data_IF_347398889467
#
_entry.id   IF_347398889467
#
_cell.length_a   1.000
_cell.length_b   1.000
_cell.length_c   1.000
_cell.angle_alpha   90.00
_cell.angle_beta   90.00
_cell.angle_gamma   90.00
#
_symmetry.space_group_name_H-M   'P 1'
#
loop_
_entity.id
_entity.type
_entity.pdbx_description
1 polymer ?
#
# COMPACT_ATOMS: atom_id res chain seq x y z
N UNK A 1 10.45 74.82 26.46
CA UNK A 1 10.32 73.47 25.46
C UNK A 1 11.73 72.92 25.46
N UNK A 2 12.63 72.97 25.63
CA UNK A 2 13.92 72.11 25.13
C UNK A 2 14.22 71.14 26.39
N UNK A 3 13.94 71.22 27.75
CA UNK A 3 13.76 70.02 28.91
C UNK A 3 13.50 69.38 28.49
N UNK A 4 12.03 68.96 28.22
CA UNK A 4 11.38 67.90 28.55
C UNK A 4 11.67 66.42 27.18
N UNK A 5 12.14 67.55 25.69
CA UNK A 5 13.00 66.71 24.63
C UNK A 5 13.73 65.86 25.36
N UNK A 6 14.87 66.39 25.83
CA UNK A 6 16.15 66.14 26.85
C UNK A 6 15.97 64.76 27.55
N UNK A 7 14.42 64.74 28.17
CA UNK A 7 14.20 63.59 28.81
C UNK A 7 13.54 62.78 28.14
N UNK A 8 12.62 63.02 27.17
CA UNK A 8 12.19 61.60 26.62
C UNK A 8 13.19 61.06 25.43
N UNK A 9 14.24 61.42 24.97
CA UNK A 9 15.15 61.08 24.34
C UNK A 9 15.94 60.07 25.36
N UNK A 10 16.45 60.72 26.28
CA UNK A 10 17.28 59.49 27.29
C UNK A 10 16.17 58.26 27.70
N UNK A 11 14.99 58.45 28.03
CA UNK A 11 14.09 57.65 28.12
C UNK A 11 14.23 56.27 27.05
N UNK A 12 13.53 56.90 25.58
CA UNK A 12 13.78 55.75 24.95
C UNK A 12 15.12 55.06 24.58
N UNK A 13 16.66 55.62 24.84
CA UNK A 13 17.89 55.01 24.83
C UNK A 13 17.67 53.86 25.75
N UNK A 14 17.22 54.35 26.83
CA UNK A 14 17.12 53.05 28.25
C UNK A 14 16.29 52.84 27.95
N UNK A 15 14.64 52.60 27.23
CA UNK A 15 14.12 51.66 26.60
C UNK A 15 14.79 50.76 25.45
N UNK A 16 15.57 51.28 24.46
CA UNK A 16 15.96 50.45 23.60
C UNK A 16 17.19 49.25 24.14
N UNK A 17 17.81 50.43 25.02
CA UNK A 17 18.96 49.45 25.58
C UNK A 17 18.24 48.03 26.41
N UNK A 18 17.23 48.26 27.20
CA UNK A 18 16.76 47.03 27.85
C UNK A 18 15.94 45.67 26.86
N UNK A 19 15.73 46.58 25.75
CA UNK A 19 15.36 45.78 24.94
C UNK A 19 16.16 44.37 24.00
N UNK A 20 17.67 44.69 23.53
CA UNK A 20 18.54 43.98 23.38
C UNK A 20 19.39 42.85 24.54
N UNK A 21 18.96 42.83 25.50
CA UNK A 21 19.09 42.15 26.69
C UNK A 21 18.28 40.65 27.22
N UNK A 22 16.95 41.10 26.05
CA UNK A 22 15.82 39.96 26.11
C UNK A 22 16.50 38.88 25.22
N UNK A 23 17.16 38.63 25.22
CA UNK A 23 17.47 37.54 24.61
C UNK A 23 17.73 35.90 25.19
N UNK A 24 16.72 36.20 26.36
CA UNK A 24 16.45 34.71 27.14
C UNK A 24 16.59 33.30 26.51
N UNK A 25 17.81 33.06 26.51
CA UNK A 25 18.56 31.65 26.18
C UNK A 25 16.98 31.03 27.13
N UNK A 26 15.93 29.88 26.38
CA UNK A 26 15.34 29.03 27.31
C UNK A 26 16.29 27.98 27.97
N UNK A 27 16.17 28.76 29.45
CA UNK A 27 17.35 28.16 30.58
C UNK A 27 16.51 26.47 30.79
N UNK A 28 17.23 25.35 30.28
CA UNK A 28 16.45 24.16 30.58
C UNK A 28 16.22 23.67 31.71
N UNK A 29 14.94 23.40 32.20
CA UNK A 29 14.57 23.05 33.60
C UNK A 29 15.76 22.06 34.08
N UNK A 30 16.24 23.34 35.01
CA UNK A 30 17.04 22.53 36.11
C UNK A 30 16.17 22.11 37.32
N UNK A 31 17.12 20.46 37.88
CA UNK A 31 15.87 20.19 39.44
C UNK A 31 17.28 20.38 40.02
N UNK A 32 16.38 20.98 41.30
CA UNK A 32 16.63 21.37 42.74
C UNK A 32 16.97 20.19 43.23
N UNK A 33 18.47 19.39 43.33
CA UNK A 33 19.05 18.34 44.23
C UNK A 33 18.58 18.25 45.62
N UNK A 34 17.99 19.20 46.44
CA UNK A 34 18.07 19.57 47.66
C UNK A 34 17.05 19.58 48.21
N UNK A 35 16.05 19.57 47.37
CA UNK A 35 14.77 18.78 47.31
C UNK A 35 14.41 17.44 48.05
N UNK A 36 15.60 16.82 47.36
CA UNK A 36 15.30 14.95 47.81
C UNK A 36 15.80 14.67 49.22
N UNK A 37 14.81 14.40 49.67
CA UNK A 37 15.07 14.13 51.34
C UNK A 37 15.91 12.75 51.44
N UNK A 38 16.85 12.62 51.67
CA UNK A 38 17.99 11.79 52.38
C UNK A 38 18.67 11.73 51.55
N UNK A 39 19.25 12.63 50.72
CA UNK A 39 20.98 13.25 50.04
C UNK A 39 21.47 14.11 51.04
N UNK A 40 22.50 13.15 51.44
CA UNK A 40 23.44 13.26 52.93
C UNK A 40 24.83 14.33 51.68
N UNK A 41 24.96 14.37 50.39
CA UNK A 41 25.75 14.70 50.26
C UNK A 41 25.07 16.05 48.72
N UNK A 42 25.22 16.92 48.54
CA UNK A 42 24.54 17.97 47.75
C UNK A 42 24.85 17.88 46.05
N UNK A 43 26.45 17.15 46.25
CA UNK A 43 26.90 17.21 44.84
C UNK A 43 27.07 15.68 44.39
N UNK A 44 26.07 14.55 45.40
CA UNK A 44 26.93 13.52 44.94
C UNK A 44 25.83 13.04 43.72
N UNK A 45 24.94 13.66 43.19
CA UNK A 45 23.61 13.20 42.83
C UNK A 45 23.31 14.09 41.91
N UNK A 46 23.70 15.36 41.59
CA UNK A 46 23.20 16.44 40.54
C UNK A 46 23.86 15.82 39.03
N UNK A 47 24.93 15.29 38.87
CA UNK A 47 25.30 14.85 37.28
C UNK A 47 24.29 13.65 36.74
N UNK A 48 24.54 12.58 38.08
CA UNK A 48 22.99 11.80 37.47
C UNK A 48 21.64 11.97 37.68
N UNK A 49 21.40 13.48 38.30
CA UNK A 49 19.60 13.53 37.84
C UNK A 49 19.88 13.74 36.86
N UNK A 50 20.66 14.77 36.41
CA UNK A 50 20.45 15.84 35.17
C UNK A 50 20.49 15.03 34.32
N UNK A 51 21.23 13.80 34.09
CA UNK A 51 21.21 12.69 33.45
C UNK A 51 19.71 11.84 32.53
N UNK A 52 19.43 11.66 33.83
CA UNK A 52 17.94 11.09 34.38
C UNK A 52 16.81 11.85 33.88
N UNK A 53 17.19 12.92 33.92
CA UNK A 53 16.24 14.38 33.70
C UNK A 53 15.93 14.87 32.48
N UNK A 54 16.97 14.60 31.99
CA UNK A 54 17.16 14.80 30.23
C UNK A 54 16.25 13.09 29.97
N UNK A 55 15.17 13.35 29.77
CA UNK A 55 14.90 12.16 29.50
C UNK A 55 15.21 12.08 27.51
N UNK A 56 15.36 12.51 26.69
CA UNK A 56 15.41 12.46 25.47
C UNK A 56 16.69 12.28 25.05
N UNK A 57 17.66 12.33 25.41
CA UNK A 57 19.14 12.12 25.04
C UNK A 57 19.45 10.11 25.40
N UNK A 58 19.83 9.24 24.12
CA UNK A 58 20.35 8.23 24.39
C UNK A 58 21.64 7.85 24.18
N UNK A 59 21.92 6.98 25.53
CA UNK A 59 23.48 6.99 25.75
C UNK A 59 23.17 6.11 24.75
N UNK A 60 25.20 5.47 24.40
CA UNK A 60 25.89 4.56 24.17
C UNK A 60 25.42 3.53 24.76
N UNK A 61 24.91 2.18 24.14
CA UNK A 61 24.64 0.60 24.70
C UNK A 61 23.49 0.27 24.67
N UNK A 62 22.97 -1.16 24.95
CA UNK A 62 22.59 -1.89 24.89
C UNK A 62 20.83 -1.76 25.65
N UNK A 63 19.91 -1.65 24.85
CA UNK A 63 19.09 -1.64 26.14
C UNK A 63 18.05 -2.54 24.93
N UNK A 64 17.10 -3.08 26.48
CA UNK A 64 16.11 -3.97 26.40
C UNK A 64 14.28 -3.81 25.91
N UNK A 65 14.60 -2.86 24.87
CA UNK A 65 13.42 -2.20 24.07
C UNK A 65 12.17 -2.92 23.46
N UNK A 66 10.80 -2.58 23.48
CA UNK A 66 9.61 -2.68 22.82
C UNK A 66 9.71 -1.99 21.80
N UNK A 67 10.12 -1.84 20.66
CA UNK A 67 10.11 -1.52 19.30
C UNK A 67 8.73 -1.30 18.53
N UNK A 68 8.79 -0.13 18.30
CA UNK A 68 7.18 0.11 17.57
C UNK A 68 8.00 1.00 16.45
N UNK A 69 7.44 0.38 15.22
CA UNK A 69 7.48 1.09 14.01
C UNK A 69 5.89 1.76 13.34
N UNK A 70 5.58 3.10 13.09
CA UNK A 70 5.08 3.49 12.59
C UNK A 70 3.96 3.48 13.90
N UNK A 71 3.96 3.62 14.80
CA UNK A 71 2.62 3.56 15.83
C UNK A 71 2.32 1.80 16.10
N UNK A 72 3.12 1.28 15.39
CA UNK A 72 2.69 -0.03 15.49
C UNK A 72 3.40 -1.56 16.11
N UNK A 73 3.77 -1.88 17.22
CA UNK A 73 4.57 -2.78 17.87
C UNK A 73 4.48 -3.92 17.04
N UNK A 74 6.48 -4.24 17.21
CA UNK A 74 6.98 -5.00 16.36
C UNK A 74 7.16 -6.12 17.10
N UNK A 75 8.33 -6.00 18.27
CA UNK A 75 8.89 -6.83 18.79
C UNK A 75 9.09 -6.38 20.07
N UNK A 76 9.64 -7.02 20.89
CA UNK A 76 10.99 -6.68 22.25
C UNK A 76 11.95 -6.76 21.33
N UNK A 77 12.97 -6.10 21.73
CA UNK A 77 14.15 -7.06 21.26
C UNK A 77 15.46 -6.16 21.86
N UNK A 78 16.78 -6.46 21.85
CA UNK A 78 17.76 -5.96 22.74
C UNK A 78 18.75 -4.87 21.41
N UNK A 79 17.98 -3.73 21.41
CA UNK A 79 18.38 -2.78 20.59
C UNK A 79 20.32 -2.14 21.06
N UNK A 80 21.24 -2.39 19.94
CA UNK A 80 22.14 -1.61 20.11
C UNK A 80 22.04 -0.36 19.96
N UNK A 81 22.23 1.17 20.39
CA UNK A 81 22.54 2.32 20.37
C UNK A 81 23.72 3.05 20.08
N UNK A 82 24.38 3.45 19.19
CA UNK A 82 25.65 3.42 18.47
C UNK A 82 25.67 4.52 18.00
N UNK A 83 26.90 5.27 18.40
CA UNK A 83 27.27 7.03 18.02
C UNK A 83 27.31 6.84 16.41
N UNK A 84 26.86 7.33 15.53
CA UNK A 84 27.24 7.88 14.11
C UNK A 84 27.20 9.53 13.85
N UNK A 85 28.33 9.89 13.36
CA UNK A 85 28.27 11.64 13.06
C UNK A 85 27.84 12.28 13.72
N UNK A 86 28.12 11.60 15.55
CA UNK A 86 28.06 12.52 16.72
C UNK A 86 26.86 12.81 17.24
N UNK A 87 25.95 11.63 16.57
CA UNK A 87 24.45 11.47 16.94
C UNK A 87 24.13 10.07 17.61
N UNK A 88 23.72 9.68 18.63
CA UNK A 88 23.18 8.32 19.01
C UNK A 88 21.93 7.82 18.36
N UNK A 89 22.02 7.00 17.52
CA UNK A 89 21.16 6.12 17.02
C UNK A 89 20.99 4.91 17.19
N UNK A 90 19.75 4.19 16.87
CA UNK A 90 19.11 2.83 17.14
C UNK A 90 20.21 2.21 15.85
N UNK A 91 21.14 1.12 16.17
CA UNK A 91 21.85 0.31 15.20
C UNK A 91 21.19 -0.98 14.78
N UNK A 92 20.28 -1.22 13.71
CA UNK A 92 19.92 -2.51 13.30
C UNK A 92 20.34 -2.91 12.14
N UNK A 93 20.23 -4.92 11.76
CA UNK A 93 20.81 -5.38 10.46
C UNK A 93 19.57 -4.68 9.72
N UNK A 94 20.40 -4.99 8.63
CA UNK A 94 19.17 -5.32 6.74
C UNK A 94 18.27 -5.75 7.32
N UNK A 95 18.61 -7.05 7.86
CA UNK A 95 17.52 -8.11 7.64
C UNK A 95 16.18 -7.46 8.97
N UNK A 96 16.75 -6.99 9.96
CA UNK A 96 15.83 -6.25 11.22
C UNK A 96 14.76 -5.38 10.53
N UNK A 97 15.54 -4.62 9.53
CA UNK A 97 14.87 -3.68 8.97
C UNK A 97 13.76 -4.25 7.54
N UNK A 98 14.03 -5.06 7.29
CA UNK A 98 13.63 -5.89 6.17
C UNK A 98 12.16 -6.25 6.91
N UNK A 99 12.58 -6.68 7.94
CA UNK A 99 11.46 -7.71 9.27
C UNK A 99 10.00 -6.56 9.48
N UNK A 100 10.71 -5.10 9.45
CA UNK A 100 9.65 -4.40 9.62
C UNK A 100 9.33 -4.31 9.25
N UNK A 101 9.79 -4.20 7.60
CA UNK A 101 8.69 -3.65 6.72
C UNK A 101 9.48 -2.88 5.52
N UNK A 102 10.44 -2.33 5.88
CA UNK A 102 11.67 -1.56 5.04
C UNK A 102 11.84 -1.93 4.07
N UNK A 103 11.70 -1.12 2.75
CA UNK A 103 12.13 -1.50 1.19
C UNK A 103 13.97 -1.35 1.46
N UNK A 104 14.67 -2.63 0.54
CA UNK A 104 15.90 -2.72 1.02
C UNK A 104 16.92 -1.94 0.79
N UNK A 105 16.36 -0.63 -0.57
CA UNK A 105 16.88 0.64 -1.52
C UNK A 105 16.67 1.32 -0.54
N UNK A 106 16.04 1.81 0.17
CA UNK A 106 16.50 2.85 1.32
C UNK A 106 16.92 2.46 2.30
N UNK A 107 17.99 1.39 2.55
CA UNK A 107 18.75 0.84 4.19
C UNK A 107 20.14 1.60 3.53
N UNK A 108 20.93 2.33 3.76
CA UNK A 108 22.48 2.74 4.31
C UNK A 108 22.93 1.65 4.94
N UNK A 109 24.26 1.64 4.78
CA UNK A 109 25.09 0.30 4.88
C UNK A 109 25.77 1.56 6.21
N UNK A 110 26.21 1.57 7.34
CA UNK A 110 28.21 2.05 7.75
C UNK A 110 29.17 1.21 7.50
N UNK A 111 30.05 1.83 7.72
CA UNK A 111 31.41 1.08 7.40
C UNK A 111 31.37 -0.37 8.27
N UNK A 112 30.68 -0.42 9.40
CA UNK A 112 30.45 -1.61 10.25
C UNK A 112 29.46 -2.28 9.55
N UNK A 113 29.71 -3.37 9.06
CA UNK A 113 28.45 -4.23 8.15
C UNK A 113 27.02 -5.14 9.24
N UNK A 114 27.53 -4.46 10.24
CA UNK A 114 26.33 -5.03 11.12
C UNK A 114 25.70 -3.65 11.85
N UNK A 115 26.10 -2.17 11.46
CA UNK A 115 24.89 -1.45 11.20
C UNK A 115 24.36 -1.00 10.33
N UNK A 116 23.19 -0.83 10.21
CA UNK A 116 22.57 -0.14 8.97
C UNK A 116 21.24 1.00 9.38
N UNK A 117 21.10 1.96 8.99
CA UNK A 117 20.38 2.94 9.43
C UNK A 117 19.68 3.53 7.74
N UNK A 118 17.94 4.35 8.05
CA UNK A 118 16.96 4.01 7.42
C UNK A 118 17.02 5.99 6.69
N UNK A 119 17.82 6.77 6.21
CA UNK A 119 17.56 8.01 5.92
C UNK A 119 16.34 8.93 5.71
N UNK A 120 16.07 10.01 6.61
CA UNK A 120 14.71 10.85 7.17
C UNK A 120 13.67 9.72 8.02
N UNK A 121 14.48 8.82 8.38
CA UNK A 121 13.59 7.98 9.68
C UNK A 121 14.15 9.52 10.83
N UNK A 122 13.00 9.12 11.52
CA UNK A 122 13.06 9.85 13.32
C UNK A 122 12.89 8.39 13.95
N UNK A 123 13.56 8.49 15.41
CA UNK A 123 13.12 7.81 16.12
C UNK A 123 13.09 8.41 17.48
N UNK A 124 12.36 7.93 18.90
CA UNK A 124 11.89 8.43 19.96
C UNK A 124 12.33 7.14 20.56
N UNK A 125 13.25 7.42 21.61
CA UNK A 125 13.39 6.82 23.37
C UNK A 125 12.72 7.12 24.16
N UNK A 126 11.90 6.03 24.76
CA UNK A 126 11.33 6.76 26.06
C UNK A 126 12.13 5.42 26.90
N UNK A 127 12.98 5.80 27.67
CA UNK A 127 13.96 5.02 29.06
C UNK A 127 12.78 4.59 29.87
N UNK A 128 11.97 5.64 30.47
CA UNK A 128 10.78 4.72 31.51
C UNK A 128 10.33 4.31 31.26
N UNK A 129 9.33 3.99 30.08
CA UNK A 129 8.77 2.66 29.51
C UNK A 129 9.63 1.64 28.66
N UNK A 130 10.85 1.43 28.51
CA UNK A 130 11.58 0.94 27.50
C UNK A 130 10.85 1.00 26.26
N UNK A 131 10.34 2.08 25.39
CA UNK A 131 10.01 1.64 24.13
C UNK A 131 10.72 3.11 23.54
N UNK A 132 10.92 2.64 21.75
CA UNK A 132 11.50 2.59 20.97
C UNK A 132 10.62 2.90 19.79
N UNK A 133 10.28 4.40 19.47
CA UNK A 133 9.38 4.13 18.77
C UNK A 133 10.05 5.18 17.30
N UNK A 134 10.24 4.13 16.22
CA UNK A 134 10.53 4.49 14.82
C UNK A 134 9.75 5.15 13.81
N UNK A 135 10.01 6.10 13.60
CA UNK A 135 9.13 6.85 12.51
C UNK A 135 9.49 7.11 10.98
N UNK A 136 9.37 5.98 10.02
CA UNK A 136 10.25 5.86 8.44
C UNK A 136 9.11 6.07 7.34
N UNK A 137 9.55 7.57 6.91
CA UNK A 137 8.16 7.51 5.83
C UNK A 137 7.95 6.26 4.98
N UNK A 138 6.37 6.60 4.89
CA UNK A 138 5.86 5.39 4.30
C UNK A 138 6.14 5.37 2.81
N UNK A 139 6.92 6.23 2.16
CA UNK A 139 7.09 5.89 0.61
C UNK A 139 8.29 4.70 0.57
N UNK A 140 9.26 4.69 2.29
CA UNK A 140 10.08 3.72 2.31
C UNK A 140 9.71 2.00 2.78
N UNK A 141 8.50 2.10 3.13
CA UNK A 141 7.79 1.10 3.74
C UNK A 141 7.75 0.56 2.28
N UNK A 142 8.21 -1.40 2.73
CA UNK A 142 6.87 -2.27 1.45
C UNK A 142 5.43 -2.23 1.71
N UNK A 143 4.67 -1.20 1.31
CA UNK A 143 3.51 -0.87 0.65
C UNK A 143 2.36 -2.55 0.27
N UNK A 144 1.86 -2.60 1.54
CA UNK A 144 0.60 -3.66 1.01
C UNK A 144 -0.54 -2.83 0.99
N UNK A 145 -0.95 -2.94 -0.57
CA UNK A 145 -2.54 -2.12 -0.55
C UNK A 145 -3.51 -3.04 -0.24
N UNK A 146 -4.88 -2.29 0.57
CA UNK A 146 -5.37 -2.36 0.72
C UNK A 146 -6.34 -3.94 0.11
N UNK A 147 -6.35 -4.95 1.32
CA UNK A 147 -7.00 -6.22 0.77
C UNK A 147 -6.07 -7.01 0.17
N UNK A 148 -5.15 -6.65 0.08
CA UNK A 148 -3.72 -7.69 -0.03
C UNK A 148 -3.98 -8.92 0.53
N UNK A 149 -3.85 -10.14 -0.56
CA UNK A 149 -3.59 -11.62 0.23
C UNK A 149 -2.44 -12.15 -0.29
N UNK A 150 -1.44 -12.76 0.70
CA UNK A 150 -0.44 -13.26 0.17
C UNK A 150 -0.55 -14.45 -1.04
N UNK A 151 0.01 -14.67 -2.31
CA UNK A 151 -0.34 -15.89 -3.06
C UNK A 151 0.07 -17.28 -2.42
N UNK A 152 1.34 -17.20 -1.38
CA UNK A 152 0.83 -18.05 -0.72
C UNK A 152 -0.36 -18.77 0.06
N UNK A 153 -1.00 -18.27 0.49
CA UNK A 153 -2.37 -18.43 0.96
C UNK A 153 -3.66 -18.80 -0.16
N UNK A 154 -3.30 -18.87 -1.25
CA UNK A 154 -4.24 -18.67 -2.68
C UNK A 154 -4.37 -20.70 -2.37
N UNK A 155 -5.78 -21.22 -2.19
CA UNK A 155 -6.24 -22.50 -2.26
C UNK A 155 -6.74 -22.75 -3.78
N UNK A 156 -5.83 -23.39 -4.60
CA UNK A 156 -6.34 -24.05 -6.02
C UNK A 156 -7.29 -25.11 -6.24
N UNK A 157 -7.78 -25.41 -5.21
CA UNK A 157 -8.95 -26.16 -5.07
C UNK A 157 -8.89 -27.78 -4.93
N UNK A 158 -9.87 -28.55 -4.98
CA UNK A 158 -9.57 -29.61 -4.89
C UNK A 158 -9.32 -29.99 -6.24
N UNK A 159 -9.03 -31.58 -6.62
CA UNK A 159 -9.32 -32.49 -7.86
C UNK A 159 -10.47 -32.49 -8.58
N UNK A 160 -11.63 -32.32 -9.31
CA UNK A 160 -12.47 -32.18 -9.48
C UNK A 160 -12.81 -33.11 -10.95
N UNK A 161 -13.79 -33.52 -11.57
CA UNK A 161 -14.22 -33.50 -12.94
C UNK A 161 -15.82 -33.19 -12.79
N UNK A 162 -16.20 -32.37 -13.52
CA UNK A 162 -17.38 -31.75 -13.95
C UNK A 162 -17.92 -31.31 -15.46
N UNK A 163 -19.34 -31.70 -16.12
CA UNK A 163 -19.67 -31.72 -16.98
C UNK A 163 -20.93 -31.01 -16.74
N UNK A 164 -21.08 -29.68 -17.93
CA UNK A 164 -22.10 -28.59 -17.63
C UNK A 164 -22.83 -29.00 -19.44
N UNK A 165 -24.22 -28.98 -19.40
CA UNK A 165 -24.73 -29.22 -20.68
C UNK A 165 -26.29 -28.48 -20.78
N UNK A 166 -26.02 -27.75 -21.94
CA UNK A 166 -27.23 -27.04 -22.33
C UNK A 166 -28.09 -28.03 -23.43
N UNK A 167 -29.38 -27.97 -23.45
CA UNK A 167 -29.86 -28.64 -24.47
C UNK A 167 -31.53 -28.17 -24.82
N UNK A 168 -31.58 -27.66 -25.86
CA UNK A 168 -32.73 -27.45 -26.82
C UNK A 168 -33.06 -28.33 -27.94
N UNK A 169 -34.50 -28.51 -27.51
CA UNK A 169 -35.02 -29.19 -28.71
C UNK A 169 -36.45 -28.49 -29.54
N UNK A 170 -36.50 -28.14 -30.56
CA UNK A 170 -37.76 -27.41 -31.33
C UNK A 170 -37.95 -28.38 -32.07
N UNK A 171 -39.23 -28.16 -32.34
CA UNK A 171 -40.72 -29.05 -33.63
C UNK A 171 -41.59 -27.65 -33.86
N UNK A 172 -41.59 -27.47 -35.30
CA UNK A 172 -42.52 -26.92 -36.23
C UNK A 172 -43.25 -28.09 -36.96
N UNK A 173 -44.75 -27.87 -36.49
CA UNK A 173 -45.77 -28.68 -37.98
C UNK A 173 -45.80 -27.90 -38.80
N UNK A 174 -45.88 -27.92 -40.03
CA UNK A 174 -46.73 -27.02 -41.29
C UNK A 174 -47.83 -27.80 -41.30
N UNK A 175 -48.87 -26.54 -41.24
CA UNK A 175 -50.09 -27.00 -41.24
C UNK A 175 -50.95 -26.77 -43.23
N UNK A 176 -50.46 -26.44 -44.01
CA UNK A 176 -50.36 -26.57 -45.41
C UNK A 176 -50.52 -27.73 -45.80
N UNK A 177 -51.87 -28.11 -47.18
CA UNK A 177 -52.09 -29.05 -47.86
C UNK A 177 -50.87 -29.09 -48.87
N UNK A 178 -50.10 -28.89 -49.28
CA UNK A 178 -49.35 -28.74 -50.55
C UNK A 178 -47.79 -28.80 -49.98
N UNK A 179 -47.29 -29.54 -48.95
CA UNK A 179 -45.83 -30.19 -48.88
C UNK A 179 -45.64 -30.41 -47.11
N UNK A 180 -45.94 -31.43 -46.75
CA UNK A 180 -45.83 -31.97 -45.52
C UNK A 180 -44.42 -32.22 -44.97
N UNK A 181 -43.49 -30.76 -44.61
CA UNK A 181 -42.72 -30.92 -43.79
C UNK A 181 -42.67 -30.60 -42.63
N UNK A 182 -42.92 -32.00 -41.48
CA UNK A 182 -42.22 -31.46 -40.71
C UNK A 182 -40.85 -31.25 -40.27
N UNK A 183 -40.47 -30.10 -39.52
CA UNK A 183 -39.45 -29.82 -38.87
C UNK A 183 -39.11 -29.83 -37.40
N UNK A 184 -37.78 -30.51 -37.29
CA UNK A 184 -37.52 -30.46 -36.18
C UNK A 184 -36.00 -30.47 -35.82
N UNK A 185 -35.58 -29.76 -34.64
CA UNK A 185 -34.35 -29.30 -34.14
C UNK A 185 -33.45 -29.92 -33.16
N UNK A 186 -32.44 -30.00 -32.53
CA UNK A 186 -31.97 -30.40 -31.20
C UNK A 186 -30.68 -30.06 -31.46
N UNK A 187 -30.37 -28.73 -30.81
CA UNK A 187 -29.25 -27.91 -30.08
C UNK A 187 -28.62 -29.00 -28.85
N UNK A 188 -27.59 -29.53 -28.56
CA UNK A 188 -26.70 -29.79 -27.44
C UNK A 188 -25.22 -29.05 -27.18
N UNK A 189 -25.14 -27.83 -26.10
CA UNK A 189 -23.76 -27.64 -25.51
C UNK A 189 -23.47 -28.17 -24.51
N UNK A 190 -22.03 -28.46 -24.67
CA UNK A 190 -21.60 -29.45 -23.37
C UNK A 190 -20.44 -28.89 -23.12
N UNK A 191 -20.17 -28.70 -21.83
CA UNK A 191 -18.45 -27.95 -21.36
C UNK A 191 -17.93 -29.17 -20.43
N UNK A 192 -17.26 -29.56 -20.49
CA UNK A 192 -16.41 -30.35 -19.42
C UNK A 192 -15.02 -29.70 -18.81
N UNK A 193 -14.95 -29.78 -18.16
CA UNK A 193 -13.69 -29.67 -16.83
C UNK A 193 -13.14 -30.11 -16.05
N UNK A 194 -11.70 -29.88 -15.93
CA UNK A 194 -11.40 -30.81 -14.75
C UNK A 194 -10.51 -29.81 -13.94
N UNK A 195 -10.49 -29.79 -12.91
CA UNK A 195 -9.56 -29.24 -12.28
C UNK A 195 -8.42 -30.41 -11.07
N UNK A 196 -7.09 -30.50 -10.97
CA UNK A 196 -6.24 -31.12 -10.50
C UNK A 196 -4.75 -29.82 -10.09
N UNK A 197 -5.03 -29.81 -9.08
CA UNK A 197 -3.35 -28.75 -8.17
C UNK A 197 -3.79 -27.23 -8.84
N UNK A 198 -3.36 -26.47 -9.15
CA UNK A 198 -3.14 -25.23 -10.24
C UNK A 198 -3.60 -25.44 -11.73
N UNK A 199 -3.70 -26.55 -11.96
CA UNK A 199 -4.46 -26.81 -13.73
C UNK A 199 -5.89 -26.77 -13.51
N UNK A 200 -6.46 -26.18 -14.52
CA UNK A 200 -7.91 -26.34 -14.90
C UNK A 200 -7.56 -26.49 -16.42
N UNK A 201 -8.31 -27.64 -16.79
CA UNK A 201 -8.40 -28.60 -17.78
C UNK A 201 -10.15 -27.87 -18.30
N UNK A 202 -10.28 -27.54 -19.53
CA UNK A 202 -11.56 -27.27 -19.81
C UNK A 202 -11.75 -27.59 -21.46
N UNK A 203 -12.96 -28.02 -22.04
CA UNK A 203 -13.52 -28.33 -23.28
C UNK A 203 -14.98 -27.73 -24.04
N UNK A 204 -14.75 -27.69 -25.24
CA UNK A 204 -16.11 -27.03 -25.19
C UNK A 204 -16.63 -28.23 -26.22
N UNK A 205 -17.74 -28.68 -26.32
CA UNK A 205 -18.51 -29.20 -27.54
C UNK A 205 -19.44 -28.77 -28.15
N UNK A 206 -20.17 -28.52 -29.22
CA UNK A 206 -21.69 -29.07 -29.65
C UNK A 206 -22.11 -30.10 -30.60
N UNK A 207 -23.37 -30.11 -29.93
CA UNK A 207 -24.14 -31.22 -31.02
C UNK A 207 -24.70 -30.32 -32.11
N UNK A 208 -25.22 -30.93 -32.90
CA UNK A 208 -26.35 -30.11 -33.64
C UNK A 208 -27.25 -30.66 -34.43
N UNK A 209 -28.60 -31.30 -34.65
CA UNK A 209 -29.18 -32.04 -35.47
C UNK A 209 -30.51 -31.44 -36.10
N UNK A 210 -30.84 -31.25 -37.40
CA UNK A 210 -31.74 -30.71 -37.75
C UNK A 210 -32.45 -31.52 -38.84
N UNK A 211 -33.68 -31.69 -39.04
CA UNK A 211 -34.13 -32.62 -39.52
C UNK A 211 -35.56 -31.13 -40.47
N UNK A 212 -35.64 -31.07 -41.67
CA UNK A 212 -36.15 -30.31 -42.23
C UNK A 212 -36.75 -30.87 -43.76
N UNK A 213 -38.17 -31.26 -43.33
CA UNK A 213 -38.77 -32.66 -44.78
C UNK A 213 -37.78 -33.59 -44.83
N UNK A 214 -37.21 -33.56 -45.93
CA UNK A 214 -36.33 -34.66 -46.51
C UNK A 214 -34.71 -34.61 -46.40
N UNK A 215 -34.75 -33.41 -45.27
CA UNK A 215 -32.99 -33.65 -45.58
C UNK A 215 -32.40 -33.85 -43.86
N UNK A 216 -31.93 -34.30 -43.37
CA UNK A 216 -31.67 -34.77 -42.57
C UNK A 216 -30.05 -34.02 -42.34
N UNK A 217 -29.66 -33.21 -41.38
CA UNK A 217 -28.17 -32.60 -40.73
C UNK A 217 -27.70 -33.04 -39.49
N UNK A 218 -26.55 -33.97 -39.55
CA UNK A 218 -26.05 -34.39 -37.76
C UNK A 218 -24.95 -33.13 -37.81
N UNK A 219 -24.25 -32.31 -36.89
CA UNK A 219 -22.99 -31.69 -36.93
C UNK A 219 -22.54 -32.37 -35.31
N UNK A 220 -21.25 -32.65 -35.44
CA UNK A 220 -20.73 -32.63 -33.81
C UNK A 220 -19.37 -32.07 -33.93
N UNK A 221 -18.85 -30.88 -33.39
CA UNK A 221 -18.25 -29.62 -32.82
C UNK A 221 -17.63 -29.47 -31.72
N UNK A 222 -15.76 -30.04 -32.37
CA UNK A 222 -15.31 -29.44 -30.97
C UNK A 222 -15.23 -28.00 -31.25
N UNK A 223 -15.24 -27.20 -30.06
CA UNK A 223 -15.53 -25.33 -30.13
C UNK A 223 -13.81 -25.53 -30.25
N UNK A 224 -13.22 -25.91 -28.72
CA UNK A 224 -11.77 -25.69 -27.86
C UNK A 224 -11.41 -26.72 -27.13
N UNK A 225 -10.31 -26.89 -26.76
CA UNK A 225 -9.69 -27.16 -25.94
C UNK A 225 -8.55 -26.60 -25.45
N UNK A 226 -7.96 -26.63 -24.06
CA UNK A 226 -6.95 -25.96 -22.92
C UNK A 226 -6.66 -26.17 -21.79
N UNK A 227 -5.48 -26.22 -21.52
CA UNK A 227 -5.38 -26.37 -20.13
C UNK A 227 -4.93 -24.76 -19.77
N UNK A 228 -5.51 -24.47 -18.34
CA UNK A 228 -5.19 -22.87 -17.65
C UNK A 228 -4.26 -23.31 -16.33
N UNK A 229 -3.05 -22.53 -15.97
CA UNK A 229 -2.80 -22.26 -14.57
C UNK A 229 -2.18 -21.22 -14.22
N UNK A 230 -2.77 -20.79 -12.87
CA UNK A 230 -2.02 -19.37 -12.68
C UNK A 230 -0.25 -19.33 -12.18
N UNK A 231 0.11 -17.73 -12.84
CA UNK A 231 1.42 -17.87 -12.19
C UNK A 231 1.49 -16.89 -11.65
N UNK A 232 1.25 -16.60 -10.14
CA UNK A 232 1.37 -15.97 -9.33
C UNK A 232 2.39 -14.58 -9.07
N UNK A 233 3.34 -15.44 -9.29
CA UNK A 233 4.75 -14.27 -9.47
C UNK A 233 4.19 -12.97 -10.56
N UNK A 234 4.06 -13.69 -11.70
CA UNK A 234 4.13 -12.81 -12.90
C UNK A 234 2.87 -12.13 -12.91
N UNK A 235 1.51 -12.41 -11.63
CA UNK A 235 0.52 -11.82 -11.72
C UNK A 235 -0.64 -12.28 -13.26
N UNK A 236 -0.12 -13.49 -13.55
CA UNK A 236 -0.55 -13.64 -14.76
C UNK A 236 -1.02 -15.30 -14.97
N UNK A 237 -1.76 -15.53 -15.84
CA UNK A 237 -2.06 -17.09 -16.09
C UNK A 237 -1.32 -17.16 -17.45
N UNK A 238 -0.94 -18.96 -17.55
CA UNK A 238 -0.63 -19.41 -18.65
C UNK A 238 -1.77 -20.63 -19.43
N UNK A 239 -1.96 -20.39 -20.46
CA UNK A 239 -3.06 -21.20 -21.32
C UNK A 239 -2.42 -21.98 -22.18
N UNK A 240 -2.13 -23.49 -22.41
CA UNK A 240 -2.12 -24.05 -23.16
C UNK A 240 -3.26 -24.90 -24.29
N UNK A 241 -3.08 -24.45 -25.33
CA UNK A 241 -3.80 -25.14 -26.44
C UNK A 241 -4.68 -24.63 -27.21
N UNK A 242 -6.12 -24.44 -27.26
CA UNK A 242 -7.29 -23.99 -28.00
C UNK A 242 -7.54 -22.63 -27.62
N UNK A 243 -7.04 -21.92 -27.98
CA UNK A 243 -7.96 -20.09 -27.22
C UNK A 243 -8.07 -18.84 -28.11
N UNK A 244 -8.41 -17.66 -27.66
CA UNK A 244 -8.45 -16.50 -28.39
C UNK A 244 -7.61 -15.54 -27.71
N UNK A 245 -7.30 -14.51 -28.65
CA UNK A 245 -6.29 -13.93 -28.12
C UNK A 245 -7.11 -12.30 -27.83
N UNK A 246 -6.56 -11.50 -26.82
CA UNK A 246 -7.64 -10.41 -26.04
C UNK A 246 -7.39 -9.35 -27.25
N UNK A 247 -9.05 -8.85 -27.36
CA UNK A 247 -9.96 -7.63 -27.91
C UNK A 247 -9.27 -6.69 -27.52
N UNK A 248 -8.01 -5.86 -27.13
CA UNK A 248 -8.02 -4.82 -26.32
C UNK A 248 -7.38 -3.78 -27.63
N UNK A 249 -6.58 -4.20 -28.76
CA UNK A 249 -5.93 -3.75 -29.50
C UNK A 249 -5.96 -3.96 -30.99
N UNK A 250 -5.95 -5.02 -30.65
CA UNK A 250 -6.09 -5.81 -32.05
C UNK A 250 -7.55 -6.70 -32.10
N UNK A 251 -8.21 -7.05 -33.09
CA UNK A 251 -9.50 -7.95 -33.25
C UNK A 251 -8.53 -9.19 -32.88
N UNK A 252 -9.69 -10.14 -32.02
CA UNK A 252 -9.51 -11.33 -31.49
C UNK A 252 -9.17 -12.47 -32.45
N UNK A 253 -8.35 -13.23 -32.41
CA UNK A 253 -8.08 -14.46 -33.22
C UNK A 253 -7.76 -15.69 -32.42
N UNK A 254 -8.69 -16.95 -33.25
CA UNK A 254 -8.11 -18.02 -32.70
C UNK A 254 -6.72 -18.56 -32.76
N UNK A 255 -6.04 -19.24 -31.76
CA UNK A 255 -4.84 -20.34 -32.13
C UNK A 255 -5.04 -21.41 -31.40
N UNK A 256 -4.49 -22.17 -31.96
CA UNK A 256 -3.72 -23.23 -30.60
C UNK A 256 -2.77 -23.29 -30.51
N UNK A 257 -1.84 -23.00 -29.05
CA UNK A 257 -0.51 -22.91 -28.93
C UNK A 257 0.05 -22.85 -27.30
N UNK A 258 0.21 -21.82 -26.72
CA UNK A 258 0.37 -21.16 -25.60
C UNK A 258 0.43 -19.51 -25.06
N UNK A 259 0.10 -19.06 -24.19
CA UNK A 259 -0.79 -17.91 -24.01
C UNK A 259 0.09 -17.61 -22.72
N UNK A 260 0.49 -16.36 -22.19
CA UNK A 260 0.62 -15.74 -20.96
C UNK A 260 -0.01 -14.49 -20.82
N UNK A 261 -1.20 -14.62 -19.98
CA UNK A 261 -1.88 -13.37 -20.32
C UNK A 261 -1.82 -12.46 -18.77
N UNK A 262 -1.55 -11.24 -18.44
CA UNK A 262 -2.07 -10.72 -16.88
C UNK A 262 -3.40 -10.70 -16.95
N UNK A 263 -3.68 -11.27 -15.48
CA UNK A 263 -4.88 -10.91 -14.86
C UNK A 263 -5.04 -10.04 -13.52
N UNK A 264 -5.73 -9.06 -14.26
CA UNK A 264 -6.36 -7.87 -13.02
C UNK A 264 -6.70 -8.48 -11.90
N UNK A 265 -7.49 -9.98 -11.83
CA UNK A 265 -8.19 -10.19 -10.80
C UNK A 265 -7.01 -10.96 -9.41
N UNK A 266 -6.15 -10.97 -9.98
CA UNK A 266 -4.37 -11.45 -9.41
C UNK A 266 -4.39 -9.85 -8.50
N UNK A 267 -4.41 -8.62 -9.36
CA UNK A 267 -4.39 -7.80 -8.20
C UNK A 267 -5.62 -7.59 -6.92
N UNK A 268 -5.24 -7.17 -6.12
CA UNK A 268 -5.80 -6.52 -4.55
C UNK A 268 -6.65 -5.52 -5.19
N UNK A 269 -7.86 -5.40 -4.72
CA UNK A 269 -9.15 -4.92 -5.26
C UNK A 269 -9.06 -3.32 -5.79
N UNK A 270 -8.31 -2.55 -4.49
CA UNK A 270 -7.67 -1.44 -4.51
C UNK A 270 -6.67 -0.87 -5.58
N UNK A 271 -6.34 -1.79 -6.24
CA UNK A 271 -5.26 -1.94 -7.77
C UNK A 271 -6.11 -2.43 -9.04
N UNK A 272 -7.13 -2.40 -9.15
CA UNK A 272 -7.88 -2.73 -10.22
C UNK A 272 -8.07 -1.26 -10.48
N UNK A 273 -8.11 -1.24 -12.44
CA UNK A 273 -8.05 -0.35 -13.10
C UNK A 273 -7.16 0.85 -12.59
N UNK A 274 -7.36 2.08 -13.00
CA UNK A 274 -6.51 2.76 -13.07
C UNK A 274 -6.95 4.01 -11.95
N UNK A 275 -6.12 4.70 -11.50
CA UNK A 275 -6.13 5.72 -10.48
C UNK A 275 -4.50 6.33 -10.13
N UNK A 276 -4.44 7.66 -9.65
CA UNK A 276 -3.30 8.11 -9.68
C UNK A 276 -2.43 7.90 -8.63
N UNK A 277 -1.39 7.83 -8.87
CA UNK A 277 -0.41 7.72 -7.58
C UNK A 277 -0.25 9.45 -6.91
N UNK A 278 -0.99 9.56 -5.56
CA UNK A 278 -0.64 10.69 -4.98
C UNK A 278 0.55 10.97 -4.74
N UNK A 279 1.53 11.78 -4.61
CA UNK A 279 2.43 11.82 -4.03
C UNK A 279 2.83 12.90 -3.27
N UNK A 280 3.64 13.41 -2.46
CA UNK A 280 3.41 14.47 -0.87
C UNK A 280 4.66 14.13 -0.25
N UNK A 281 4.84 15.25 0.65
CA UNK A 281 6.35 15.32 1.45
C UNK A 281 5.35 15.87 2.85
N UNK A 282 5.37 15.19 3.88
CA UNK A 282 4.62 15.49 5.45
C UNK A 282 6.04 15.85 6.07
N UNK A 283 5.82 17.09 6.68
CA UNK A 283 6.71 17.51 8.12
C UNK A 283 6.69 16.60 9.27
N UNK A 284 5.60 16.42 9.35
CA UNK A 284 5.42 16.11 10.84
C UNK A 284 4.07 14.70 10.14
N UNK A 285 4.13 13.71 11.69
CA UNK A 285 2.70 12.71 11.44
C UNK A 285 1.67 13.85 11.10
N UNK A 286 0.69 13.28 10.09
CA UNK A 286 -0.14 13.63 9.01
C UNK A 286 -1.30 13.29 8.73
N UNK A 287 -2.31 13.87 8.41
CA UNK A 287 -3.70 12.66 8.13
C UNK A 287 -4.23 13.35 6.62
N UNK A 288 -3.92 12.55 5.72
CA UNK A 288 -3.87 12.77 4.29
C UNK A 288 -5.57 12.06 3.98
N UNK A 289 -6.41 13.11 3.66
CA UNK A 289 -7.92 12.94 2.86
C UNK A 289 -7.64 13.34 1.48
N UNK A 290 -8.20 12.37 0.88
CA UNK A 290 -8.39 12.30 -0.57
C UNK A 290 -10.31 12.32 -0.61
N UNK A 291 -10.36 13.64 -1.48
CA UNK A 291 -12.36 13.81 -1.58
C UNK A 291 -12.17 14.10 -3.36
N UNK A 292 -13.28 13.41 -3.61
CA UNK A 292 -13.78 13.56 -5.16
C UNK A 292 -15.15 14.40 -4.98
N UNK A 293 -15.06 15.45 -5.60
CA UNK A 293 -16.92 15.92 -5.96
C UNK A 293 -17.16 16.28 -4.71
N UNK A 294 -16.17 17.08 -3.59
CA UNK A 294 -16.90 17.48 -2.30
C UNK A 294 -17.02 15.71 -1.11
N UNK A 295 -17.04 14.87 -1.43
CA UNK A 295 -17.20 13.53 -0.93
C UNK A 295 -15.75 12.77 -0.72
N UNK A 296 -15.28 12.46 0.93
CA UNK A 296 -13.98 11.48 0.94
C UNK A 296 -14.02 10.59 0.56
N UNK A 297 -13.01 10.32 -0.28
CA UNK A 297 -13.13 8.89 -0.86
C UNK A 297 -12.32 7.95 0.11
N UNK A 298 -10.68 8.57 0.54
CA UNK A 298 -9.99 7.77 0.84
C UNK A 298 -9.20 8.96 2.65
N UNK A 299 -8.90 7.87 3.28
CA UNK A 299 -8.17 8.75 4.51
C UNK A 299 -7.16 7.71 5.16
N UNK A 300 -6.08 8.10 5.31
CA UNK A 300 -5.18 7.71 5.99
C UNK A 300 -3.87 8.58 7.05
N UNK A 301 -3.11 7.87 7.52
CA UNK A 301 -2.08 8.54 9.00
C UNK A 301 -0.94 8.21 7.83
N UNK A 302 -0.02 9.39 7.74
CA UNK A 302 0.94 9.42 7.16
C UNK A 302 2.39 9.67 8.00
N UNK A 303 3.72 8.87 7.95
CA UNK A 303 4.90 9.44 9.02
C UNK A 303 5.21 10.49 8.66
N UNK A 304 6.25 11.27 9.17
CA UNK A 304 6.95 12.06 8.72
C UNK A 304 7.66 11.57 7.34
N UNK A 305 8.03 12.74 6.73
CA UNK A 305 8.83 12.14 5.09
C UNK A 305 7.91 12.36 3.98
N UNK A 306 8.37 11.72 2.65
CA UNK A 306 7.57 11.31 1.82
C UNK A 306 7.02 10.22 1.75
N UNK A 307 5.92 10.19 0.95
CA UNK A 307 4.39 9.56 1.06
C UNK A 307 4.16 9.81 -0.19
N UNK A 308 3.50 8.01 -0.66
CA UNK A 308 2.77 7.64 -1.74
C UNK A 308 1.57 7.08 -1.42
N UNK A 309 0.34 7.26 -1.95
CA UNK A 309 -0.66 6.90 -1.77
C UNK A 309 -1.14 5.90 -3.36
N UNK A 310 -0.75 4.48 -2.96
CA UNK A 310 -1.14 3.93 -4.74
C UNK A 310 -2.05 3.10 -4.04
N UNK A 311 -3.22 2.92 -3.45
CA UNK A 311 -3.98 1.92 -3.46
C UNK A 311 -5.43 2.62 -3.02
N UNK A 312 -5.64 3.75 -4.21
CA UNK A 312 -7.33 4.19 -4.49
C UNK A 312 -7.46 3.54 -5.05
N UNK A 313 -8.89 3.24 -4.88
CA UNK A 313 -10.29 2.43 -5.58
C UNK A 313 -10.21 3.07 -6.76
N UNK A 314 -10.01 2.09 -8.25
CA UNK A 314 -10.56 3.34 -9.46
C UNK A 314 -11.68 3.50 -9.27
N UNK A 315 -12.18 5.15 -9.06
CA UNK A 315 -13.62 5.51 -9.49
C UNK A 315 -14.11 5.46 -10.89
N UNK A 316 -15.17 5.21 -10.89
CA UNK A 316 -16.21 5.48 -12.47
C UNK A 316 -16.32 7.06 -12.68
N UNK A 317 -16.10 8.02 -11.61
CA UNK A 317 -16.16 9.44 -11.39
C UNK A 317 -15.16 9.48 -12.30
N UNK A 318 -15.17 10.49 -13.19
CA UNK A 318 -14.49 11.62 -13.87
C UNK A 318 -13.71 12.94 -13.22
N UNK A 319 -13.17 13.41 -13.22
CA UNK A 319 -13.06 14.48 -12.22
C UNK A 319 -11.87 14.63 -11.57
N UNK A 320 -11.04 16.13 -11.19
CA UNK A 320 -10.08 15.75 -9.92
C UNK A 320 -10.28 15.38 -8.30
N UNK A 321 -8.93 15.40 -8.29
CA UNK A 321 -9.20 14.25 -6.11
C UNK A 321 -8.39 15.83 -5.76
N UNK A 322 -9.28 15.99 -4.96
CA UNK A 322 -9.03 16.90 -3.80
C UNK A 322 -8.18 16.52 -2.51
N UNK A 323 -7.03 16.67 -2.19
CA UNK A 323 -5.66 16.44 -1.86
C UNK A 323 -5.79 17.37 -0.30
N UNK A 324 -6.42 16.94 0.54
CA UNK A 324 -6.17 17.73 2.33
C UNK A 324 -4.95 16.97 2.72
N UNK A 325 -3.73 17.76 3.60
CA UNK A 325 -3.04 17.21 4.32
C UNK A 325 -2.95 17.51 5.51
N UNK A 326 -3.08 17.22 6.70
CA UNK A 326 -3.21 18.20 8.06
C UNK A 326 -2.51 17.44 8.87
N UNK A 327 -1.50 18.36 9.34
CA UNK A 327 -0.27 17.95 10.39
C UNK A 327 -0.32 17.91 11.37
N UNK A 328 0.19 17.82 12.66
CA UNK A 328 -0.01 17.63 14.19
C UNK A 328 -0.18 18.96 14.51
N UNK A 329 0.78 19.76 14.18
CA UNK A 329 0.44 21.49 14.16
C UNK A 329 -1.20 22.37 13.92
N UNK A 330 -1.42 21.29 12.96
CA UNK A 330 -2.83 22.09 12.41
C UNK A 330 -3.15 22.45 10.92
N UNK A 331 -2.19 22.50 10.54
CA UNK A 331 -1.52 23.00 9.06
C UNK A 331 -2.46 22.44 8.45
N UNK A 332 -2.81 23.03 7.31
CA UNK A 332 -3.44 22.17 6.45
C UNK A 332 -2.89 22.60 4.83
N UNK A 333 -2.60 21.69 3.98
CA UNK A 333 -1.92 21.77 3.04
C UNK A 333 -2.70 21.17 2.12
N UNK A 334 -3.37 21.67 0.86
CA UNK A 334 -4.27 21.24 -0.11
C UNK A 334 -3.74 21.58 -1.41
N UNK A 335 -3.84 20.60 -2.19
CA UNK A 335 -3.69 20.57 -3.75
C UNK A 335 -4.90 19.60 -4.27
N UNK A 336 -4.74 19.65 -5.70
CA UNK A 336 -5.62 18.66 -6.69
C UNK A 336 -4.78 17.83 -7.75
N UNK A 337 -5.04 16.72 -7.72
CA UNK A 337 -4.71 16.06 -8.85
C UNK A 337 -5.60 15.71 -10.13
N UNK A 338 -5.06 16.28 -11.14
CA UNK A 338 -6.29 15.60 -11.81
C UNK A 338 -6.34 14.03 -12.21
N UNK A 339 -7.42 13.76 -12.56
CA UNK A 339 -7.95 12.58 -12.53
C UNK A 339 -8.52 12.38 -13.81
N UNK A 340 -8.07 11.79 -15.15
CA UNK A 340 -8.66 11.28 -15.97
C UNK A 340 -8.33 9.70 -16.65
N UNK A 341 -9.34 8.81 -16.69
CA UNK A 341 -9.00 7.44 -16.97
C UNK A 341 -9.82 7.09 -18.21
N UNK A 342 -8.72 6.85 -19.52
CA UNK A 342 -9.29 6.17 -20.52
C UNK A 342 -9.14 5.15 -20.45
N UNK A 343 -10.03 4.23 -21.49
CA UNK A 343 -10.19 3.27 -21.53
C UNK A 343 -8.28 2.48 -21.97
N UNK A 344 -8.07 1.64 -21.48
CA UNK A 344 -6.78 0.52 -20.74
C UNK A 344 -5.64 1.54 -20.14
N UNK A 345 -5.84 2.66 -19.47
CA UNK A 345 -5.31 3.22 -18.82
C UNK A 345 -4.63 2.24 -17.47
N UNK A 346 -3.41 2.68 -17.48
CA UNK A 346 -2.44 1.60 -16.64
C UNK A 346 -1.96 2.25 -15.51
N UNK A 347 -1.84 1.69 -14.11
CA UNK A 347 -1.45 2.24 -12.75
C UNK A 347 -0.01 2.23 -13.10
N UNK A 348 0.84 3.91 -12.43
CA UNK A 348 2.16 3.43 -12.67
C UNK A 348 2.76 2.39 -11.18
#
# INVERSE_FOLDING_TARGET
>A
MLSTLLKQRLLLVICLCLACYANGKEDGFEFDSSLLLGAHDKNALSGILESILNESLPEKGQYSLDIYINNQFYRRDLVNMVELNGSIVPCFSVDAWKSMGVSEVYISFSDNERCSVVQESTFELNKAKLTLSLLVPQAYMVSKPRGYISPAQWNFGHPAFFSNYDANYFQAKSLSSSNTGNSSSLFVGLRAGGNLGSWRLRSQFNYSYSDIGSQNQNQWNHIRSYAQTALPNWKSDLTVGQTYTADTVFDSIGFTGAEIKSDIRMKPASQRGYAPVIAGVANSVATVTVSQQGRKIYQTTVSPGPFEIRDLYSTYYQGDLDVSMQEANGKVTTFTVPFNAVSGSVRP
#
